data_IF_185728375349
#
_entry.id   IF_185728375349
#
_cell.length_a   1.000
_cell.length_b   1.000
_cell.length_c   1.000
_cell.angle_alpha   90.00
_cell.angle_beta   90.00
_cell.angle_gamma   90.00
#
_symmetry.space_group_name_H-M   'P 1'
#
loop_
_entity.id
_entity.type
_entity.pdbx_description
1 polymer ?
#
# COMPACT_ATOMS: atom_id res chain seq x y z
N UNK A 1 7.48 -8.87 29.93
CA UNK A 1 7.16 -7.53 29.54
C UNK A 1 8.27 -7.74 28.40
N UNK A 2 9.84 -7.84 28.26
CA UNK A 2 10.59 -7.69 26.98
C UNK A 2 10.20 -7.69 25.81
N UNK A 3 9.81 -9.50 25.42
CA UNK A 3 9.00 -10.29 24.97
C UNK A 3 8.17 -9.69 24.02
N UNK A 4 7.46 -8.76 24.70
CA UNK A 4 6.17 -8.41 23.92
C UNK A 4 6.16 -7.09 23.19
N UNK A 5 7.19 -6.13 23.51
CA UNK A 5 7.51 -5.61 23.56
C UNK A 5 8.08 -5.29 21.68
N UNK A 6 8.92 -6.29 22.09
CA UNK A 6 10.16 -6.91 21.20
C UNK A 6 9.51 -7.15 19.45
N UNK A 7 8.04 -8.10 20.14
CA UNK A 7 7.26 -8.87 18.80
C UNK A 7 6.07 -7.65 18.78
N UNK A 8 6.29 -6.58 19.15
CA UNK A 8 5.06 -5.43 19.27
C UNK A 8 5.88 -4.93 17.88
N UNK A 9 6.89 -3.99 18.47
CA UNK A 9 8.08 -3.71 17.45
C UNK A 9 7.99 -4.34 15.76
N UNK A 10 8.26 -5.30 15.55
CA UNK A 10 8.78 -6.39 14.94
C UNK A 10 7.30 -6.04 14.03
N UNK A 11 6.04 -6.49 14.48
CA UNK A 11 4.95 -6.43 13.75
C UNK A 11 4.57 -5.25 13.54
N UNK A 12 4.82 -3.98 13.98
CA UNK A 12 4.47 -3.11 13.63
C UNK A 12 5.62 -2.41 12.45
N UNK A 13 6.66 -2.70 12.46
CA UNK A 13 7.45 -2.92 11.33
C UNK A 13 7.13 -3.32 10.13
N UNK A 14 6.86 -4.35 10.03
CA UNK A 14 5.75 -5.22 9.21
C UNK A 14 4.88 -4.75 8.58
N UNK A 15 4.06 -4.04 9.13
CA UNK A 15 2.94 -3.27 8.36
C UNK A 15 3.84 -1.90 8.00
N UNK A 16 4.62 -1.07 7.96
CA UNK A 16 4.94 -0.33 7.70
C UNK A 16 5.79 -0.62 6.51
N UNK A 17 6.63 -1.59 6.47
CA UNK A 17 7.06 -2.51 5.32
C UNK A 17 5.69 -2.85 4.17
N UNK A 18 4.98 -3.59 4.55
CA UNK A 18 4.55 -4.06 3.76
C UNK A 18 3.59 -3.01 3.11
N UNK A 19 2.27 -2.06 4.06
CA UNK A 19 1.61 -1.03 3.38
C UNK A 19 2.05 -0.07 3.19
N UNK A 20 2.75 0.76 4.21
CA UNK A 20 3.21 2.29 3.60
C UNK A 20 4.13 2.41 2.66
N UNK A 21 5.20 1.67 2.40
CA UNK A 21 5.96 1.58 1.16
C UNK A 21 5.40 1.29 -0.19
N UNK A 22 4.18 0.66 0.23
CA UNK A 22 4.08 -0.24 -0.91
C UNK A 22 2.47 1.91 -1.73
N UNK A 23 2.37 2.22 -0.86
CA UNK A 23 1.41 2.87 -0.91
C UNK A 23 2.28 4.90 -1.13
N UNK A 24 3.64 4.74 -0.77
CA UNK A 24 4.58 5.70 -0.83
C UNK A 24 4.92 5.34 -2.29
N UNK A 25 5.50 4.56 -2.43
CA UNK A 25 6.32 4.65 -4.11
C UNK A 25 5.66 4.03 -4.96
N UNK A 26 4.46 2.61 -4.71
CA UNK A 26 3.62 2.15 -5.82
C UNK A 26 2.29 2.93 -6.19
N UNK A 27 1.92 3.43 -5.24
CA UNK A 27 0.91 4.68 -5.54
C UNK A 27 1.14 5.94 -5.56
N UNK A 28 2.38 6.26 -5.19
CA UNK A 28 3.38 7.53 -5.60
C UNK A 28 2.10 8.76 -4.44
N UNK A 29 2.23 8.06 -3.00
CA UNK A 29 1.79 8.96 -2.20
C UNK A 29 2.16 9.99 -2.08
N UNK A 30 3.52 10.11 -1.66
CA UNK A 30 5.06 11.00 -1.23
C UNK A 30 4.53 12.07 -1.91
N UNK A 31 4.49 11.87 -2.90
CA UNK A 31 4.92 12.73 -4.67
C UNK A 31 3.24 13.09 -4.68
N UNK A 32 2.24 13.26 -4.23
CA UNK A 32 0.71 13.72 -4.12
C UNK A 32 1.01 14.98 -3.71
N UNK A 33 0.44 15.97 -4.84
CA UNK A 33 0.04 17.05 -4.17
C UNK A 33 -1.12 17.75 -3.13
N UNK A 34 -1.93 16.57 -3.71
CA UNK A 34 -3.35 16.88 -3.08
C UNK A 34 -3.36 16.98 -1.75
N UNK A 35 -3.94 18.51 -1.10
CA UNK A 35 -4.17 18.79 -0.05
C UNK A 35 -4.95 19.51 0.88
N UNK A 36 -6.02 19.69 -0.62
CA UNK A 36 -7.56 20.64 0.13
C UNK A 36 -8.55 19.71 0.70
N UNK A 37 -9.20 20.00 1.69
CA UNK A 37 -10.40 19.25 2.36
C UNK A 37 -10.23 17.98 2.80
N UNK A 38 -10.92 17.18 2.84
CA UNK A 38 -10.65 15.91 2.78
C UNK A 38 -10.42 15.25 1.69
N UNK A 39 -9.67 15.86 0.70
CA UNK A 39 -8.97 14.71 -0.30
C UNK A 39 -8.12 14.10 0.13
N UNK A 40 -6.92 14.31 0.96
CA UNK A 40 -5.90 13.24 1.19
C UNK A 40 -6.98 11.83 1.78
N UNK A 41 -7.48 12.28 2.71
CA UNK A 41 -8.00 11.77 3.18
C UNK A 41 -8.73 9.99 2.87
N UNK A 42 -9.88 10.64 1.60
CA UNK A 42 -10.27 9.86 0.59
C UNK A 42 -9.66 8.94 -0.25
N UNK A 43 -8.52 10.07 -0.42
CA UNK A 43 -7.70 9.53 -1.35
C UNK A 43 -6.89 8.21 -0.34
N UNK A 44 -6.77 8.25 0.36
CA UNK A 44 -5.86 7.54 1.44
C UNK A 44 -6.73 6.01 1.29
N UNK A 45 -7.93 6.07 1.54
CA UNK A 45 -9.02 5.35 1.53
C UNK A 45 -9.62 4.26 0.34
N UNK A 46 -9.00 5.67 -0.51
CA UNK A 46 -9.34 4.56 -2.01
C UNK A 46 -8.35 3.87 -2.07
N UNK A 47 -6.74 4.36 -1.90
CA UNK A 47 -5.76 3.85 -2.49
C UNK A 47 -5.36 1.75 -1.49
N UNK A 48 -6.25 2.49 0.12
CA UNK A 48 -6.00 1.09 0.67
C UNK A 48 -7.45 -0.10 -0.06
N UNK A 49 -8.55 0.39 -0.68
CA UNK A 49 -9.32 -0.27 -1.35
C UNK A 49 -8.54 -0.66 -2.55
N UNK A 50 -7.58 -0.27 -3.48
CA UNK A 50 -7.66 -0.26 -4.69
C UNK A 50 -6.31 -1.42 -4.25
N UNK A 51 -5.72 -1.44 -3.42
CA UNK A 51 -4.51 -2.37 -2.65
C UNK A 51 -4.93 -3.62 -2.31
N UNK A 52 -6.06 -3.63 -1.62
CA UNK A 52 -6.98 -4.99 -1.05
C UNK A 52 -7.23 -5.83 -2.13
N UNK A 53 -7.81 -4.64 -3.73
CA UNK A 53 -8.42 -5.77 -4.80
C UNK A 53 -6.72 -5.97 -5.38
N UNK A 54 -6.09 -5.65 -5.81
CA UNK A 54 -5.05 -5.79 -6.01
C UNK A 54 -4.20 -7.32 -5.36
N UNK A 55 -4.21 -7.49 -4.09
CA UNK A 55 -4.06 -8.58 -3.19
C UNK A 55 -4.80 -9.86 -3.66
N UNK A 56 -5.79 -9.28 -4.03
CA UNK A 56 -6.82 -9.85 -4.03
C UNK A 56 -7.13 -10.87 -5.25
N UNK A 57 -6.30 -10.30 -6.50
CA UNK A 57 -6.34 -10.96 -7.58
C UNK A 57 -4.94 -11.96 -7.92
N UNK A 58 -5.32 -12.88 -8.86
CA UNK A 58 -4.65 -14.29 -8.42
C UNK A 58 -4.39 -14.62 -10.04
N UNK A 59 -5.18 -13.32 -11.10
CA UNK A 59 -4.62 -14.39 -12.28
C UNK A 59 -3.23 -14.32 -12.62
N UNK A 60 -2.83 -13.40 -12.27
CA UNK A 60 -1.38 -12.52 -12.51
C UNK A 60 -0.64 -12.71 -11.67
N UNK A 61 0.72 -13.14 -11.43
CA UNK A 61 2.14 -13.38 -10.70
C UNK A 61 2.88 -12.01 -11.20
N UNK A 62 2.14 -10.59 -10.69
CA UNK A 62 2.79 -9.09 -11.25
C UNK A 62 2.72 -8.84 -9.47
N UNK A 63 4.09 -7.88 -9.75
CA UNK A 63 3.86 -6.87 -8.62
C UNK A 63 2.76 -5.38 -9.05
N UNK A 64 2.54 -5.34 -7.53
CA UNK A 64 1.89 -4.44 -7.35
C UNK A 64 1.37 -3.19 -8.45
N UNK A 65 2.63 -2.16 -8.96
CA UNK A 65 2.71 -1.27 -9.74
C UNK A 65 2.20 -2.03 -11.28
N UNK A 66 2.81 -3.33 -11.73
CA UNK A 66 2.55 -3.75 -12.93
C UNK A 66 0.69 -4.36 -13.17
N UNK A 67 0.15 -4.84 -12.04
CA UNK A 67 -1.05 -4.84 -11.78
C UNK A 67 -1.81 -3.96 -11.78
N UNK A 68 -1.85 -2.69 -11.37
CA UNK A 68 -2.32 -1.25 -11.48
C UNK A 68 -2.23 -0.90 -12.76
N UNK A 69 -1.33 -1.50 -13.69
CA UNK A 69 -1.22 -0.76 -15.08
C UNK A 69 -1.87 -1.45 -15.92
N UNK A 70 -2.57 -2.72 -15.63
CA UNK A 70 -3.13 -3.44 -16.69
C UNK A 70 -2.21 -3.75 -17.60
N UNK A 71 -0.85 -3.66 -17.57
CA UNK A 71 0.21 -4.18 -18.74
C UNK A 71 0.10 -6.44 -18.62
N UNK A 72 -0.98 -6.45 -19.41
CA UNK A 72 -0.48 -8.03 -19.17
C UNK A 72 0.15 -8.95 -20.23
N UNK A 73 1.09 -7.43 -21.03
CA UNK A 73 1.77 -8.20 -22.26
C UNK A 73 3.30 -7.64 -21.69
N UNK A 74 4.40 -8.82 -21.43
CA UNK A 74 5.45 -8.23 -21.68
C UNK A 74 6.02 -10.17 -20.93
#
# INVERSE_FOLDING_TARGET
MRSLLAKSVRTHWTIENQLHWILDVQFNEDSSRIRKDNAPQNLAIIRHVALNLLNQEKTVKAGVKRKRSGSWLG
#
